data_IF_749626771883
#
_entry.id   IF_749626771883
#
_cell.length_a   1.000
_cell.length_b   1.000
_cell.length_c   1.000
_cell.angle_alpha   90.00
_cell.angle_beta   90.00
_cell.angle_gamma   90.00
#
_symmetry.space_group_name_H-M   'P 1'
#
loop_
_entity.id
_entity.type
_entity.pdbx_description
1 polymer ?
#
# COMPACT_ATOMS: atom_id res chain seq x y z
N UNK A 1 29.80 40.05 35.83
CA UNK A 1 29.55 40.03 34.12
C UNK A 1 29.87 38.93 33.71
N UNK A 2 29.91 37.82 33.91
CA UNK A 2 30.66 36.51 33.91
C UNK A 2 29.68 35.94 33.04
N UNK A 3 28.53 36.19 33.62
CA UNK A 3 27.40 34.71 33.13
C UNK A 3 26.75 34.28 31.91
N UNK A 4 26.85 35.48 31.12
CA UNK A 4 26.33 35.77 29.85
C UNK A 4 26.90 34.95 28.71
N UNK A 5 28.24 34.14 28.80
CA UNK A 5 29.10 33.81 27.68
C UNK A 5 28.68 32.15 28.01
N UNK A 6 27.88 31.75 28.49
CA UNK A 6 27.57 29.72 28.40
C UNK A 6 26.47 30.01 27.92
N UNK A 7 25.41 30.95 28.21
CA UNK A 7 23.94 30.56 27.66
C UNK A 7 23.81 30.18 25.99
N UNK A 8 25.08 30.93 25.46
CA UNK A 8 24.69 30.53 23.67
C UNK A 8 24.80 29.25 23.99
N UNK A 9 25.60 28.63 23.96
CA UNK A 9 26.38 27.20 23.47
C UNK A 9 24.78 26.23 24.13
N UNK A 10 23.91 26.06 24.51
CA UNK A 10 23.16 25.23 25.19
C UNK A 10 22.04 24.89 24.77
N UNK A 11 21.52 25.54 23.30
CA UNK A 11 20.49 25.33 22.86
C UNK A 11 21.07 24.08 22.01
N UNK A 12 20.70 23.04 22.72
CA UNK A 12 20.83 21.68 22.59
C UNK A 12 19.97 21.15 21.28
N UNK A 13 20.84 20.50 20.19
CA UNK A 13 20.79 19.22 19.36
C UNK A 13 18.81 19.05 19.70
N UNK A 14 18.49 19.45 18.44
CA UNK A 14 17.09 18.70 17.54
C UNK A 14 18.04 18.67 15.79
N UNK A 15 17.80 17.17 16.13
CA UNK A 15 17.91 16.94 14.89
C UNK A 15 17.22 17.63 13.97
N UNK A 16 18.29 18.68 12.88
CA UNK A 16 17.84 20.01 11.91
C UNK A 16 17.03 18.99 11.15
N UNK A 17 15.78 19.51 10.29
CA UNK A 17 14.88 19.44 9.49
C UNK A 17 15.92 18.85 8.53
N UNK A 18 17.01 19.81 8.19
CA UNK A 18 17.71 19.23 6.95
C UNK A 18 18.75 18.55 7.09
N UNK A 19 19.21 17.94 8.34
CA UNK A 19 19.97 16.59 8.63
C UNK A 19 19.02 15.31 8.65
N UNK A 20 18.11 15.36 8.65
CA UNK A 20 17.02 14.52 8.31
C UNK A 20 16.79 14.19 6.95
N UNK A 21 16.34 15.35 6.41
CA UNK A 21 15.95 15.43 5.05
C UNK A 21 17.52 14.53 4.01
N UNK A 22 17.92 14.95 4.98
CA UNK A 22 19.81 14.30 4.32
C UNK A 22 19.79 12.81 4.51
N UNK A 23 19.14 12.51 5.84
CA UNK A 23 19.03 10.95 6.01
C UNK A 23 18.16 9.89 5.08
N UNK A 24 17.14 10.78 5.07
CA UNK A 24 16.03 10.53 4.20
C UNK A 24 16.37 10.06 3.02
N UNK A 25 17.16 10.81 2.41
CA UNK A 25 17.63 10.74 0.80
C UNK A 25 19.04 9.91 0.83
N UNK A 26 19.41 9.76 2.27
CA UNK A 26 20.49 8.69 2.28
C UNK A 26 19.88 6.91 2.35
N UNK A 27 18.19 6.81 3.01
CA UNK A 27 17.94 5.99 2.86
C UNK A 27 16.89 5.48 1.98
N UNK A 28 16.61 6.61 1.34
CA UNK A 28 15.78 6.18 -0.13
C UNK A 28 16.72 5.69 -0.92
N UNK A 29 18.00 5.77 -1.54
CA UNK A 29 19.08 5.37 -2.00
C UNK A 29 19.00 3.62 -2.21
N UNK A 30 18.63 3.19 -0.77
CA UNK A 30 18.44 1.64 -0.79
C UNK A 30 17.49 1.29 -1.57
N UNK A 31 16.33 2.24 -1.58
CA UNK A 31 15.21 1.49 -2.13
C UNK A 31 15.43 0.71 -3.49
N UNK A 32 15.77 -0.87 -3.67
CA UNK A 32 15.87 -1.31 -5.01
C UNK A 32 13.93 -1.37 -5.20
N UNK A 33 13.64 -0.61 -5.79
CA UNK A 33 12.46 -0.71 -6.80
C UNK A 33 12.23 -1.70 -7.72
N UNK A 34 11.40 -2.74 -8.02
CA UNK A 34 11.80 -3.92 -9.11
C UNK A 34 11.68 -3.10 -10.31
N UNK A 35 12.12 -4.60 -10.97
CA UNK A 35 12.14 -3.80 -12.46
C UNK A 35 10.44 -4.02 -12.97
N UNK A 36 10.88 -3.07 -14.26
CA UNK A 36 9.26 -3.15 -14.89
C UNK A 36 9.06 -4.88 -14.92
N UNK A 37 9.92 -5.52 -15.61
CA UNK A 37 9.60 -6.81 -16.12
C UNK A 37 9.11 -7.69 -14.46
N UNK A 38 9.68 -7.60 -13.63
CA UNK A 38 8.92 -8.68 -12.32
C UNK A 38 8.05 -8.08 -12.19
N UNK A 39 7.70 -6.80 -12.06
CA UNK A 39 6.19 -6.25 -11.59
C UNK A 39 5.30 -6.65 -12.65
N UNK A 40 5.53 -6.61 -13.90
CA UNK A 40 4.67 -7.52 -14.87
C UNK A 40 4.30 -8.70 -14.69
N UNK A 41 5.03 -9.13 -14.32
CA UNK A 41 5.12 -10.84 -14.30
C UNK A 41 4.68 -11.23 -12.55
N UNK A 42 4.69 -10.64 -11.97
CA UNK A 42 3.39 -10.23 -10.45
C UNK A 42 2.21 -9.82 -10.89
N UNK A 43 2.39 -8.86 -11.56
CA UNK A 43 0.82 -8.32 -12.18
C UNK A 43 0.01 -9.73 -12.90
N UNK A 44 0.93 -10.23 -14.20
CA UNK A 44 0.02 -11.42 -14.74
C UNK A 44 -0.39 -11.98 -13.76
N UNK A 45 0.31 -12.65 -13.22
CA UNK A 45 -0.20 -13.92 -12.09
C UNK A 45 -0.84 -13.39 -11.43
N UNK A 46 -1.26 -12.26 -10.57
CA UNK A 46 -2.63 -11.81 -9.86
C UNK A 46 -3.28 -11.66 -10.69
N UNK A 47 -3.13 -11.26 -11.89
CA UNK A 47 -4.31 -10.80 -12.80
C UNK A 47 -5.21 -12.33 -13.22
N UNK A 48 -4.22 -13.40 -13.40
CA UNK A 48 -4.88 -14.89 -14.12
C UNK A 48 -5.54 -14.98 -12.28
N UNK A 49 -4.98 -15.32 -11.23
CA UNK A 49 -5.93 -15.15 -10.29
C UNK A 49 -7.70 -14.78 -10.05
N UNK A 50 -7.11 -13.39 -10.26
CA UNK A 50 -8.29 -11.94 -10.47
C UNK A 50 -9.55 -12.76 -11.92
N UNK A 51 -9.18 -13.56 -12.69
CA UNK A 51 -9.99 -13.73 -13.34
C UNK A 51 -10.95 -15.06 -13.18
N UNK A 52 -10.21 -16.12 -12.34
CA UNK A 52 -10.42 -17.25 -11.89
C UNK A 52 -11.50 -16.83 -11.25
N UNK A 53 -11.21 -16.00 -10.26
CA UNK A 53 -12.19 -15.95 -8.97
C UNK A 53 -13.29 -15.29 -9.62
N UNK A 54 -13.07 -13.99 -10.25
CA UNK A 54 -14.32 -13.30 -10.96
C UNK A 54 -15.16 -14.38 -11.91
N UNK A 55 -14.81 -15.34 -12.48
CA UNK A 55 -15.59 -16.27 -13.21
C UNK A 55 -16.16 -17.11 -12.36
N UNK A 56 -15.55 -17.52 -11.38
CA UNK A 56 -15.97 -18.34 -10.17
C UNK A 56 -17.45 -17.37 -9.37
N UNK A 57 -17.20 -16.54 -9.08
CA UNK A 57 -18.23 -15.71 -8.16
C UNK A 57 -19.19 -15.09 -9.44
N UNK A 58 -19.62 -14.61 -11.18
CA UNK A 58 -20.36 -14.80 -11.56
C UNK A 58 -21.14 -15.84 -12.05
N UNK A 59 -20.33 -17.02 -11.90
CA UNK A 59 -21.25 -18.24 -12.18
C UNK A 59 -22.34 -18.96 -10.91
N UNK A 60 -21.90 -18.17 -9.71
CA UNK A 60 -22.51 -18.80 -7.88
C UNK A 60 -23.62 -17.63 -8.27
N UNK A 61 -23.58 -16.01 -8.09
CA UNK A 61 -24.36 -15.36 -8.64
C UNK A 61 -25.48 -15.50 -9.56
N UNK A 62 -24.96 -16.36 -10.71
CA UNK A 62 -25.79 -16.50 -11.55
C UNK A 62 -26.88 -17.80 -10.97
N UNK A 63 -25.95 -19.02 -10.60
CA UNK A 63 -27.06 -20.08 -10.21
C UNK A 63 -28.03 -19.19 -8.67
N UNK A 64 -27.23 -18.26 -8.11
CA UNK A 64 -28.17 -18.28 -6.75
C UNK A 64 -29.59 -17.26 -7.46
N UNK A 65 -29.04 -16.74 -8.25
CA UNK A 65 -30.01 -15.45 -9.01
C UNK A 65 -31.45 -16.59 -9.72
N UNK A 66 -31.34 -17.67 -10.37
CA UNK A 66 -31.56 -18.72 -10.27
C UNK A 66 -32.65 -18.79 -9.27
N UNK A 67 -31.99 -19.40 -8.43
CA UNK A 67 -32.82 -20.23 -7.31
C UNK A 67 -33.79 -19.38 -6.34
N UNK A 68 -33.17 -17.94 -6.51
CA UNK A 68 -34.18 -16.68 -5.85
C UNK A 68 -35.35 -16.95 -6.64
N UNK A 69 -35.12 -16.40 -7.78
CA UNK A 69 -35.94 -16.13 -8.85
C UNK A 69 -37.13 -17.11 -8.50
N UNK A 70 -36.39 -18.55 -8.46
CA UNK A 70 -37.27 -19.21 -8.29
C UNK A 70 -38.24 -19.74 -7.04
N UNK A 71 -37.53 -19.34 -5.94
CA UNK A 71 -38.41 -19.18 -4.95
C UNK A 71 -39.20 -18.49 -4.55
N UNK A 72 -39.10 -17.08 -5.11
CA UNK A 72 -40.17 -15.81 -4.76
C UNK A 72 -41.20 -15.66 -5.87
N UNK A 73 -40.88 -16.56 -7.26
CA UNK A 73 -41.89 -17.23 -8.13
C UNK A 73 -42.91 -18.13 -7.37
N UNK A 74 -42.36 -19.39 -6.47
CA UNK A 74 -43.10 -20.49 -5.89
C UNK A 74 -43.84 -19.70 -4.91
N UNK A 75 -43.60 -18.67 -4.26
CA UNK A 75 -44.17 -18.14 -3.02
C UNK A 75 -45.08 -16.83 -3.32
N UNK A 76 -45.22 -16.26 -5.10
CA UNK A 76 -46.26 -15.43 -5.27
C UNK A 76 -47.50 -16.31 -6.08
#
# INVERSE_FOLDING_TARGET
MAEQNNVAEEKKRKTSVGEFANQVRAETKKIVWPTWEETYRTGIFVFIFMLILSLFFLGIDSVFGLIVRSAIGLLQ
#
